data_IF_698075408837
#
_entry.id   IF_698075408837
#
_cell.length_a   1.000
_cell.length_b   1.000
_cell.length_c   1.000
_cell.angle_alpha   90.00
_cell.angle_beta   90.00
_cell.angle_gamma   90.00
#
_symmetry.space_group_name_H-M   'P 1'
#
loop_
_entity.id
_entity.type
_entity.pdbx_description
1 polymer ?
#
# COMPACT_ATOMS: atom_id res chain seq x y z
N UNK A 1 -20.11 13.77 -14.80
CA UNK A 1 -20.23 12.31 -14.58
C UNK A 1 -20.14 11.04 -15.06
N UNK A 2 -18.67 11.19 -15.85
CA UNK A 2 -18.39 10.18 -16.06
C UNK A 2 -17.52 9.43 -15.17
N UNK A 3 -17.93 9.62 -13.59
CA UNK A 3 -17.14 9.06 -12.65
C UNK A 3 -17.84 8.10 -11.89
N UNK A 4 -18.83 8.18 -11.56
CA UNK A 4 -19.34 7.01 -10.43
C UNK A 4 -19.33 6.03 -11.20
N UNK A 5 -19.75 5.52 -12.25
CA UNK A 5 -19.84 4.59 -12.86
C UNK A 5 -18.44 3.22 -13.45
N UNK A 6 -17.33 4.52 -13.80
CA UNK A 6 -16.05 4.12 -14.19
C UNK A 6 -15.48 3.83 -12.71
N UNK A 7 -15.70 4.30 -11.84
CA UNK A 7 -15.55 4.40 -10.36
C UNK A 7 -15.52 3.15 -10.15
N UNK A 8 -16.98 2.34 -9.50
CA UNK A 8 -17.52 1.25 -9.59
C UNK A 8 -16.76 -0.02 -10.48
N UNK A 9 -16.41 0.18 -11.82
CA UNK A 9 -16.15 -0.44 -12.62
C UNK A 9 -14.53 -0.73 -12.29
N UNK A 10 -13.74 0.41 -12.05
CA UNK A 10 -12.00 0.11 -11.28
C UNK A 10 -12.27 -0.70 -10.44
N UNK A 11 -12.66 -0.38 -9.00
CA UNK A 11 -12.93 -1.27 -8.10
C UNK A 11 -13.26 -2.29 -8.25
N UNK A 12 -14.46 -2.84 -8.92
CA UNK A 12 -14.75 -4.33 -9.38
C UNK A 12 -13.53 -5.11 -10.33
N UNK A 13 -12.68 -4.26 -11.38
CA UNK A 13 -12.05 -4.95 -12.18
C UNK A 13 -10.64 -5.00 -11.72
N UNK A 14 -9.76 -4.47 -10.85
CA UNK A 14 -8.33 -4.17 -10.90
C UNK A 14 -7.66 -5.48 -10.25
N UNK A 15 -8.32 -5.83 -9.15
CA UNK A 15 -6.80 -6.58 -7.87
C UNK A 15 -7.54 -7.48 -6.96
N UNK A 16 -7.73 -8.23 -7.03
CA UNK A 16 -8.02 -9.21 -5.79
C UNK A 16 -6.78 -9.71 -4.90
N UNK A 17 -7.46 -9.55 -3.88
CA UNK A 17 -5.76 -9.91 -2.60
C UNK A 17 -6.04 -10.90 -1.96
N UNK A 18 -5.02 -11.77 -1.78
CA UNK A 18 -5.09 -13.22 -0.86
C UNK A 18 -3.59 -12.90 0.14
N UNK A 19 -3.96 -13.22 1.08
CA UNK A 19 -3.09 -13.41 2.43
C UNK A 19 -2.99 -15.31 2.94
N UNK A 20 -2.43 -16.26 2.83
CA UNK A 20 -2.17 -17.22 3.08
C UNK A 20 -3.96 -17.81 2.95
N UNK A 21 -4.70 -17.60 1.86
CA UNK A 21 -5.49 -18.06 1.43
C UNK A 21 -5.84 -19.16 0.74
N UNK A 22 -6.24 -20.62 0.96
CA UNK A 22 -6.23 -21.97 0.27
C UNK A 22 -7.02 -21.54 -0.58
N UNK A 23 -7.52 -20.65 -0.93
CA UNK A 23 -8.60 -20.53 -2.46
C UNK A 23 -7.42 -19.49 -3.45
N UNK A 24 -6.30 -18.77 -2.78
CA UNK A 24 -5.68 -17.82 -4.04
C UNK A 24 -4.92 -18.75 -5.40
N UNK A 25 -5.34 -18.05 -6.15
CA UNK A 25 -4.76 -18.66 -7.23
C UNK A 25 -3.20 -18.81 -7.21
N UNK A 26 -2.56 -20.13 -8.08
CA UNK A 26 -1.25 -19.83 -7.91
C UNK A 26 -0.52 -18.68 -9.06
N UNK A 27 0.37 -17.94 -8.67
CA UNK A 27 1.07 -17.06 -9.39
C UNK A 27 1.34 -17.79 -10.84
N UNK A 28 1.23 -16.91 -11.70
CA UNK A 28 1.69 -17.10 -13.32
C UNK A 28 2.45 -16.44 -13.75
N UNK A 29 2.91 -15.22 -12.94
CA UNK A 29 3.96 -14.11 -12.82
C UNK A 29 5.68 -14.36 -11.98
N UNK A 30 6.03 -13.63 -12.42
CA UNK A 30 7.43 -13.51 -11.85
C UNK A 30 6.93 -12.96 -10.73
N UNK A 31 7.84 -13.02 -9.39
CA UNK A 31 7.57 -12.52 -8.32
C UNK A 31 7.29 -10.66 -8.47
N UNK A 32 7.03 -10.10 -8.09
CA UNK A 32 6.58 -8.13 -7.90
C UNK A 32 7.30 -8.11 -6.86
N UNK A 33 8.28 -6.83 -7.28
CA UNK A 33 8.92 -5.98 -6.01
C UNK A 33 7.75 -5.01 -5.47
N UNK A 34 7.16 -4.78 -4.35
CA UNK A 34 6.62 -3.44 -4.15
C UNK A 34 7.99 -2.25 -3.22
N UNK A 35 7.33 -1.53 -2.52
CA UNK A 35 7.70 -0.41 -1.52
C UNK A 35 6.89 0.12 -0.75
N UNK A 36 6.34 0.07 -0.01
CA UNK A 36 5.38 0.28 1.42
C UNK A 36 6.20 1.65 2.39
N UNK A 37 4.95 2.12 2.91
CA UNK A 37 5.54 3.08 3.58
C UNK A 37 4.27 2.98 5.16
N UNK A 38 5.18 2.90 6.25
CA UNK A 38 4.56 3.15 7.84
C UNK A 38 4.95 4.78 7.70
N UNK A 39 4.26 5.41 7.43
CA UNK A 39 3.99 6.74 7.59
C UNK A 39 3.18 7.28 9.30
N UNK A 40 3.79 7.57 10.06
CA UNK A 40 3.23 8.17 10.70
C UNK A 40 3.38 10.01 11.48
N UNK A 41 2.83 10.55 12.44
CA UNK A 41 2.56 11.52 12.43
C UNK A 41 2.01 11.43 14.13
N UNK A 42 2.47 11.39 15.05
CA UNK A 42 1.64 12.12 16.48
C UNK A 42 1.10 10.79 16.62
N UNK A 43 1.90 9.65 16.50
CA UNK A 43 1.50 8.56 16.93
C UNK A 43 0.02 7.69 16.00
N UNK A 44 -0.37 8.66 14.95
CA UNK A 44 -1.17 7.96 14.15
C UNK A 44 -0.70 7.50 12.82
N UNK A 45 -0.98 6.39 12.26
CA UNK A 45 -0.47 6.09 10.69
C UNK A 45 -1.41 6.22 9.67
N UNK A 46 -0.97 7.11 8.89
CA UNK A 46 -1.47 7.06 7.22
C UNK A 46 -1.72 6.01 6.40
N UNK A 47 -3.21 5.69 6.27
CA UNK A 47 -3.48 4.70 5.49
C UNK A 47 -4.10 5.63 4.10
N UNK A 48 -3.87 5.12 2.95
CA UNK A 48 -4.81 5.27 1.78
C UNK A 48 -5.78 4.94 1.08
N UNK A 49 -6.98 5.36 0.83
CA UNK A 49 -8.41 4.35 0.47
C UNK A 49 -7.91 4.29 -0.91
N UNK A 50 -7.87 3.18 -1.79
CA UNK A 50 -7.64 2.84 -2.88
C UNK A 50 -8.71 2.85 -3.96
N UNK A 51 -9.00 3.78 -5.10
CA UNK A 51 -10.28 3.33 -6.06
C UNK A 51 -10.18 1.95 -6.51
N UNK A 52 -9.07 1.39 -6.35
CA UNK A 52 -8.84 -0.23 -7.22
C UNK A 52 -9.43 -1.52 -6.29
N UNK A 53 -9.06 -0.74 -5.34
CA UNK A 53 -9.29 -2.62 -3.85
C UNK A 53 -10.94 -1.90 -3.48
N UNK A 54 -10.75 -0.79 -2.70
CA UNK A 54 -11.79 0.10 -1.98
C UNK A 54 -11.79 -0.40 -0.28
N UNK A 55 -10.39 -0.45 -0.36
CA UNK A 55 -9.62 -1.11 1.11
C UNK A 55 -8.89 -0.19 1.44
N UNK A 56 -8.28 0.21 2.95
CA UNK A 56 -7.04 1.14 3.38
C UNK A 56 -6.16 -0.09 2.86
N UNK A 57 -5.22 0.84 2.68
CA UNK A 57 -3.83 -0.16 2.40
C UNK A 57 -2.50 1.19 2.57
N UNK A 58 -0.96 0.65 2.97
CA UNK A 58 0.03 1.84 3.09
C UNK A 58 0.33 1.84 1.46
N UNK A 59 0.39 3.38 1.81
CA UNK A 59 1.29 3.96 0.48
C UNK A 59 2.23 3.65 0.69
N UNK A 60 2.30 3.69 -1.20
CA UNK A 60 3.81 2.78 -1.92
C UNK A 60 2.84 1.87 -3.24
N UNK A 61 3.86 1.44 -4.03
CA UNK A 61 3.36 0.58 -5.26
C UNK A 61 4.66 -0.28 -5.46
N UNK A 62 4.66 -0.65 -6.79
CA UNK A 62 5.67 -1.63 -7.50
C UNK A 62 6.95 -0.61 -7.89
N UNK A 63 7.86 -1.40 -7.71
CA UNK A 63 8.91 -0.94 -8.07
C UNK A 63 9.09 -1.05 -9.89
N UNK A 64 9.58 0.20 -10.30
CA UNK A 64 10.15 -0.45 -11.99
C UNK A 64 11.23 -1.34 -11.68
N UNK A 65 11.63 -1.40 -13.39
CA UNK A 65 12.61 -2.63 -13.57
C UNK A 65 14.10 -2.35 -13.04
N UNK A 66 14.48 -0.66 -12.58
CA UNK A 66 15.33 -0.25 -13.24
C UNK A 66 15.59 0.82 -11.77
N UNK A 67 14.16 0.57 -10.71
CA UNK A 67 14.70 1.42 -9.65
C UNK A 67 15.11 0.27 -8.45
N UNK A 68 15.95 0.83 -7.26
CA UNK A 68 15.76 0.42 -5.95
C UNK A 68 14.58 0.44 -5.30
N UNK A 69 14.17 -0.60 -4.41
CA UNK A 69 13.14 -0.29 -3.63
C UNK A 69 12.78 1.29 -2.43
N UNK A 70 13.97 1.94 -2.06
CA UNK A 70 14.09 3.19 -1.46
C UNK A 70 13.88 4.26 -2.18
N UNK A 71 13.94 4.23 -3.87
CA UNK A 71 13.99 4.92 -5.00
C UNK A 71 12.35 4.78 -5.25
N UNK A 72 12.08 3.86 -5.19
CA UNK A 72 10.56 3.29 -5.73
C UNK A 72 9.52 4.16 -4.64
N UNK A 73 10.18 4.04 -3.17
CA UNK A 73 9.42 4.66 -2.01
C UNK A 73 9.21 6.48 -2.32
N UNK A 74 10.26 6.96 -2.22
CA UNK A 74 10.54 8.12 -2.78
C UNK A 74 9.38 8.70 -4.13
N UNK A 75 9.70 8.13 -4.85
CA UNK A 75 8.56 8.42 -6.04
C UNK A 75 7.35 7.92 -5.29
N UNK A 76 6.85 6.92 -5.13
CA UNK A 76 5.61 6.39 -4.35
C UNK A 76 5.14 7.82 -3.90
N UNK A 77 5.83 8.05 -2.98
CA UNK A 77 5.40 8.88 -1.94
C UNK A 77 5.05 10.10 -2.48
N UNK A 78 5.90 10.71 -3.55
CA UNK A 78 6.23 11.96 -4.18
C UNK A 78 4.44 12.04 -5.14
N UNK A 79 4.41 10.95 -5.92
CA UNK A 79 3.00 10.28 -6.66
C UNK A 79 1.66 10.48 -5.88
N UNK A 80 1.55 9.80 -4.41
CA UNK A 80 0.56 9.64 -4.11
C UNK A 80 0.04 11.17 -3.44
N UNK A 81 1.39 11.57 -2.60
CA UNK A 81 0.96 12.37 -1.52
C UNK A 81 1.70 14.15 -1.93
N UNK A 82 2.14 13.77 -2.75
CA UNK A 82 3.00 15.37 -3.77
C UNK A 82 3.86 15.76 -2.07
N UNK A 83 4.21 14.53 -2.17
CA UNK A 83 5.89 15.23 -0.81
C UNK A 83 7.11 14.69 -1.55
N UNK A 84 7.82 15.83 -1.75
CA UNK A 84 9.39 15.20 -1.38
C UNK A 84 10.22 15.19 -0.83
N UNK A 85 10.35 13.58 -0.37
CA UNK A 85 10.86 12.81 0.58
C UNK A 85 12.45 12.55 0.11
N UNK A 86 13.67 12.79 0.44
CA UNK A 86 14.98 11.89 0.00
C UNK A 86 14.52 10.86 0.39
N UNK A 87 15.15 9.48 -0.57
CA UNK A 87 15.15 8.49 -0.72
C UNK A 87 15.86 7.72 0.74
N UNK A 88 17.28 8.73 1.73
CA UNK A 88 17.68 8.22 2.26
C UNK A 88 16.99 8.57 3.43
N UNK A 89 16.02 9.39 3.69
CA UNK A 89 15.42 9.51 4.83
C UNK A 89 14.34 8.64 5.08
N UNK A 90 13.77 7.56 4.42
CA UNK A 90 13.44 6.64 4.42
C UNK A 90 13.88 5.48 5.32
N UNK A 91 13.77 5.01 6.12
CA UNK A 91 14.26 4.12 6.99
C UNK A 91 13.90 2.51 6.72
N UNK A 92 14.45 1.40 6.02
CA UNK A 92 14.38 0.05 6.22
C UNK A 92 14.09 -0.63 7.40
N UNK A 93 12.62 -0.69 7.27
CA UNK A 93 11.62 -1.67 8.47
C UNK A 93 12.01 -3.29 8.22
N UNK A 94 11.45 -3.81 7.18
CA UNK A 94 11.03 -5.41 7.23
C UNK A 94 11.06 -5.59 5.44
N UNK A 95 11.36 -7.23 5.51
CA UNK A 95 11.11 -7.57 4.10
C UNK A 95 10.05 -8.48 3.99
N UNK A 96 8.38 -8.36 3.29
CA UNK A 96 7.94 -9.02 3.59
C UNK A 96 7.58 -10.01 2.08
N UNK A 97 8.08 -11.30 2.38
CA UNK A 97 8.37 -12.08 1.16
C UNK A 97 8.11 -13.03 0.96
N UNK A 98 6.53 -13.40 1.70
CA UNK A 98 6.01 -14.67 1.99
C UNK A 98 5.36 -15.63 0.44
N UNK A 99 5.84 -17.00 0.14
CA UNK A 99 4.59 -16.83 -0.80
C UNK A 99 2.86 -16.66 -1.04
N UNK A 100 2.33 -17.06 0.23
CA UNK A 100 1.14 -16.47 0.03
C UNK A 100 0.65 -14.99 -0.30
N UNK A 101 1.63 -14.39 -0.43
CA UNK A 101 0.95 -13.06 -0.46
C UNK A 101 1.09 -12.75 -2.09
N UNK A 102 -0.94 -12.39 -2.16
CA UNK A 102 -1.02 -12.37 -3.94
C UNK A 102 -1.65 -11.70 -4.03
N UNK A 103 -1.11 -11.02 -5.79
CA UNK A 103 -2.34 -10.26 -6.16
C UNK A 103 -3.24 -10.81 -7.53
N UNK A 104 -4.00 -11.00 -7.76
CA UNK A 104 -4.95 -11.31 -8.89
C UNK A 104 -5.42 -10.26 -9.31
N UNK A 105 -5.36 -9.64 -10.84
CA UNK A 105 -5.62 -8.92 -11.82
C UNK A 105 -6.34 -9.83 -12.80
N UNK A 106 -7.82 -8.30 -12.96
CA UNK A 106 -8.93 -8.94 -13.71
C UNK A 106 -8.09 -9.78 -15.18
N UNK A 107 -6.93 -9.29 -15.79
CA UNK A 107 -6.58 -9.53 -16.95
C UNK A 107 -5.67 -11.15 -17.27
N UNK A 108 -6.18 -11.48 -15.83
CA UNK A 108 -5.23 -13.39 -15.84
C UNK A 108 -4.03 -12.89 -15.40
N UNK A 109 -3.86 -11.92 -15.18
CA UNK A 109 -2.06 -12.23 -14.10
C UNK A 109 -1.79 -12.46 -12.98
N UNK A 110 -1.68 -13.06 -12.27
CA UNK A 110 -1.15 -13.69 -10.76
C UNK A 110 0.39 -13.47 -10.54
N UNK A 111 0.58 -12.16 -9.73
CA UNK A 111 1.42 -11.87 -8.71
C UNK A 111 1.79 -12.41 -7.51
N UNK A 112 3.05 -13.18 -7.25
CA UNK A 112 3.39 -13.32 -6.06
C UNK A 112 4.26 -11.82 -5.68
N UNK A 113 3.49 -11.01 -4.76
CA UNK A 113 4.10 -9.88 -4.11
C UNK A 113 5.43 -9.94 -2.85
N UNK A 114 6.32 -9.28 -3.03
CA UNK A 114 7.87 -8.81 -2.53
C UNK A 114 6.94 -7.85 -1.80
N UNK A 115 7.39 -7.17 -0.93
CA UNK A 115 7.07 -5.83 0.18
C UNK A 115 8.03 -5.22 0.36
N UNK A 116 8.92 -4.43 0.08
CA UNK A 116 10.22 -4.08 1.13
C UNK A 116 9.01 -2.61 2.16
N UNK A 117 9.19 -2.51 3.54
CA UNK A 117 8.21 -1.75 4.00
C UNK A 117 9.57 -0.84 4.74
N UNK A 118 9.17 0.54 4.72
CA UNK A 118 10.09 1.63 4.71
C UNK A 118 9.03 2.42 5.80
N UNK A 119 9.59 3.06 6.91
CA UNK A 119 9.32 3.97 7.75
C UNK A 119 9.70 5.58 8.31
N UNK A 120 8.52 6.22 8.19
CA UNK A 120 8.84 8.16 8.27
C UNK A 120 7.78 8.66 9.27
N UNK A 121 8.24 9.07 9.82
CA UNK A 121 7.50 9.83 10.95
C UNK A 121 7.83 11.47 10.57
N UNK A 122 6.43 12.10 10.49
CA UNK A 122 6.31 13.44 10.78
C UNK A 122 6.53 14.01 12.07
N UNK A 123 6.84 15.24 12.52
CA UNK A 123 6.91 15.60 13.62
C UNK A 123 5.46 16.78 13.95
N UNK A 124 5.47 17.19 12.33
CA UNK A 124 3.56 17.94 12.30
C UNK A 124 3.16 17.42 11.16
N UNK A 125 2.14 17.65 10.78
CA UNK A 125 1.15 16.91 10.00
C UNK A 125 1.34 17.91 8.96
N UNK A 126 1.81 16.89 8.02
CA UNK A 126 1.93 17.18 6.51
C UNK A 126 0.50 17.62 5.78
N UNK A 127 1.31 18.85 4.99
CA UNK A 127 -0.10 18.95 3.58
C UNK A 127 -0.15 17.82 3.03
N UNK A 128 -1.10 17.13 2.47
CA UNK A 128 -1.49 16.18 1.56
C UNK A 128 -2.43 16.71 0.25
N UNK A 129 -1.69 16.05 -0.74
CA UNK A 129 -2.08 15.74 -2.23
C UNK A 129 -2.68 14.59 -2.46
N UNK A 130 -4.21 14.83 -2.35
CA UNK A 130 -4.58 13.00 -3.03
C UNK A 130 -4.38 13.31 -4.51
N UNK A 131 -3.99 11.60 -4.85
CA UNK A 131 -3.62 11.55 -6.11
C UNK A 131 -5.20 10.92 -6.84
N UNK A 132 -5.32 10.71 -8.21
CA UNK A 132 -6.44 10.41 -8.85
C UNK A 132 -6.67 8.75 -8.40
N UNK A 133 -5.92 7.94 -7.82
CA UNK A 133 -5.88 6.62 -7.72
C UNK A 133 -6.05 6.43 -6.47
N UNK A 134 -6.34 7.60 -5.80
CA UNK A 134 -7.05 7.71 -3.98
C UNK A 134 -8.23 7.84 -3.73
N UNK A 135 -9.04 7.22 -2.54
CA UNK A 135 -10.31 7.75 -2.88
C UNK A 135 -10.32 8.90 -1.79
N UNK A 136 -9.20 8.68 -0.72
CA UNK A 136 -9.21 9.02 0.74
C UNK A 136 -7.74 9.19 1.14
N UNK A 137 -7.37 10.01 1.87
CA UNK A 137 -5.93 10.04 2.91
C UNK A 137 -6.05 9.78 4.26
N UNK A 138 -5.88 9.25 4.94
CA UNK A 138 -6.17 9.60 6.69
C UNK A 138 -4.95 9.23 7.67
N UNK A 139 -5.30 10.29 9.08
CA UNK A 139 -4.11 9.45 9.80
C UNK A 139 -4.86 8.66 10.83
N UNK A 140 -4.97 7.83 11.57
CA UNK A 140 -5.43 6.88 12.11
C UNK A 140 -4.52 6.50 12.97
N UNK A 141 -5.11 6.66 14.49
CA UNK A 141 -4.96 5.75 15.89
C UNK A 141 -5.23 4.28 15.88
N UNK A 142 -4.27 3.83 16.70
CA UNK A 142 -4.41 2.53 16.83
C UNK A 142 -6.09 2.16 16.94
N UNK A 143 -6.39 2.54 17.55
CA UNK A 143 -8.05 2.63 18.07
C UNK A 143 -9.26 2.05 17.01
N UNK A 144 -8.37 3.84 15.84
CA UNK A 144 -9.65 3.77 15.03
C UNK A 144 -9.68 2.63 13.77
N UNK A 145 -8.01 2.40 13.32
CA UNK A 145 -7.64 0.92 13.11
C UNK A 145 -8.58 -0.49 13.00
N UNK A 146 -9.55 -0.26 14.40
CA UNK A 146 -10.23 -1.42 14.43
C UNK A 146 -11.87 -1.48 13.84
N UNK A 147 -11.88 0.01 13.36
CA UNK A 147 -13.31 0.52 12.80
C UNK A 147 -13.03 -0.10 11.71
N UNK A 148 -12.06 0.23 10.37
CA UNK A 148 -11.59 0.02 9.12
C UNK A 148 -11.08 -1.39 9.00
N UNK A 149 -11.04 -1.50 7.13
CA UNK A 149 -10.86 -2.85 6.79
C UNK A 149 -9.85 -2.38 5.79
N UNK A 150 -8.84 -3.08 6.65
CA UNK A 150 -7.26 -2.46 6.11
C UNK A 150 -6.95 -3.99 4.94
N UNK A 151 -6.44 -3.94 3.44
CA UNK A 151 -6.04 -4.64 2.43
C UNK A 151 -5.03 -6.13 3.47
N UNK A 152 -5.99 -7.39 2.77
CA UNK A 152 -5.01 -8.21 3.31
C UNK A 152 -3.67 -8.56 3.29
N UNK A 153 -3.43 -8.05 2.23
CA UNK A 153 -1.78 -7.82 1.97
C UNK A 153 -1.15 -6.85 2.61
N UNK A 154 -1.65 -5.68 3.50
CA UNK A 154 -0.78 -5.03 4.26
C UNK A 154 -1.79 -5.40 5.87
N UNK A 155 -2.32 -5.96 6.32
CA UNK A 155 -3.38 -6.02 7.40
C UNK A 155 -2.12 -6.71 8.57
N UNK A 156 -1.12 -7.48 8.30
CA UNK A 156 -0.08 -8.22 8.94
C UNK A 156 1.24 -7.19 8.89
N UNK A 157 1.48 -5.97 8.17
CA UNK A 157 2.25 -5.66 8.28
C UNK A 157 1.62 -3.99 9.26
N UNK A 158 0.62 -3.77 9.05
CA UNK A 158 0.04 -2.83 10.01
C UNK A 158 0.41 -3.16 11.37
N UNK A 159 -0.36 -4.30 11.72
CA UNK A 159 0.09 -5.36 13.17
C UNK A 159 1.43 -5.04 13.84
N UNK A 160 2.08 -5.97 12.76
CA UNK A 160 3.74 -6.03 13.32
C UNK A 160 4.20 -4.63 13.72
N UNK A 161 4.11 -3.40 12.63
CA UNK A 161 5.20 -2.82 12.63
C UNK A 161 4.27 -1.67 13.43
N UNK A 162 2.86 -1.56 13.50
CA UNK A 162 2.46 -0.03 14.41
C UNK A 162 1.76 -0.64 15.12
N UNK A 163 0.64 -1.44 15.18
CA UNK A 163 -0.28 -1.69 16.27
C UNK A 163 0.94 -2.35 17.82
N UNK A 164 1.39 -3.01 17.04
CA UNK A 164 2.54 -4.33 18.33
C UNK A 164 3.39 -3.42 18.87
N UNK A 165 3.56 -2.76 18.08
CA UNK A 165 4.82 -2.13 18.04
C UNK A 165 5.71 -1.26 19.71
#
# INVERSE_FOLDING_TARGET
>A
MVSEQKKGDRAMSYVTFYRDDPKAPKPNMPAHLGSNCIITCQGKLLLERRVDSDTWGLVGGGCKKWEEPDQAMAREVYEELGLRIPKENFKKLKVYGEPGRIAAFKDGSIWRMVIVVYGYDFQEEPVLRISSESVDLRFFSKEELEEIEIAVTHADIVRDLFIEK
#
